data_IF_657829054103
#
_entry.id   IF_657829054103
#
_cell.length_a   1.000
_cell.length_b   1.000
_cell.length_c   1.000
_cell.angle_alpha   90.00
_cell.angle_beta   90.00
_cell.angle_gamma   90.00
#
_symmetry.space_group_name_H-M   'P 1'
#
loop_
_entity.id
_entity.type
_entity.pdbx_description
1 polymer ?
#
# COMPACT_ATOMS: atom_id res chain seq x y z
N UNK A 1 -78.58 33.44 42.84
CA UNK A 1 -78.97 33.31 44.13
C UNK A 1 -77.61 31.27 43.96
N UNK A 2 -77.25 31.49 44.98
CA UNK A 2 -76.25 30.52 45.07
C UNK A 2 -74.99 29.63 44.40
N UNK A 3 -73.71 30.04 45.23
CA UNK A 3 -72.87 29.43 46.11
C UNK A 3 -72.11 28.30 45.50
N UNK A 4 -71.06 27.81 45.31
CA UNK A 4 -69.84 27.82 45.50
C UNK A 4 -69.52 26.54 46.62
N UNK A 5 -68.03 26.18 46.46
CA UNK A 5 -67.14 24.73 47.12
C UNK A 5 -67.19 23.35 46.40
N UNK A 6 -66.57 22.71 47.21
CA UNK A 6 -64.86 23.05 46.63
C UNK A 6 -64.36 21.62 47.29
N UNK A 7 -63.15 21.52 46.86
CA UNK A 7 -62.05 20.45 47.51
C UNK A 7 -62.04 18.73 46.96
N UNK A 8 -61.30 18.16 46.98
CA UNK A 8 -59.44 18.00 47.05
C UNK A 8 -58.46 17.24 46.21
N UNK A 9 -57.60 17.23 45.75
CA UNK A 9 -56.28 17.38 46.14
C UNK A 9 -55.52 16.28 45.67
N UNK A 10 -54.19 15.92 45.03
CA UNK A 10 -53.16 15.16 45.19
C UNK A 10 -52.76 14.70 43.89
N UNK A 11 -51.46 15.59 43.36
CA UNK A 11 -50.10 15.54 43.38
C UNK A 11 -49.63 14.36 42.82
N UNK A 12 -49.11 13.99 41.96
CA UNK A 12 -47.72 14.23 40.99
C UNK A 12 -47.47 13.97 40.07
N UNK A 13 -47.04 15.12 38.91
CA UNK A 13 -45.33 14.13 38.44
C UNK A 13 -44.88 14.92 38.02
N UNK A 14 -43.44 15.86 38.22
CA UNK A 14 -43.23 17.04 37.54
C UNK A 14 -41.80 16.39 36.60
N UNK A 15 -42.40 17.62 35.21
CA UNK A 15 -41.56 17.37 34.16
C UNK A 15 -40.63 18.89 34.06
N UNK A 16 -39.48 19.28 34.08
CA UNK A 16 -38.89 20.49 34.30
C UNK A 16 -38.88 21.25 33.13
N UNK A 17 -39.13 22.55 33.21
CA UNK A 17 -38.97 23.82 32.60
C UNK A 17 -37.86 24.30 33.31
N UNK A 18 -37.05 24.75 31.35
CA UNK A 18 -37.07 26.18 31.32
C UNK A 18 -36.07 26.30 29.66
N UNK A 19 -36.95 26.76 28.99
CA UNK A 19 -36.57 28.17 27.93
C UNK A 19 -35.15 28.26 27.04
N UNK A 20 -34.47 28.50 26.10
CA UNK A 20 -34.44 29.93 25.42
C UNK A 20 -35.29 30.21 24.10
N UNK A 21 -35.83 31.64 24.03
CA UNK A 21 -36.33 32.05 22.85
C UNK A 21 -35.51 32.21 21.81
N UNK A 22 -36.29 31.85 20.59
CA UNK A 22 -35.52 32.71 19.31
C UNK A 22 -35.95 34.21 19.29
N UNK A 23 -35.28 35.13 19.14
CA UNK A 23 -35.64 36.41 18.94
C UNK A 23 -35.26 36.66 17.35
N UNK A 24 -35.44 36.89 16.08
CA UNK A 24 -34.85 37.13 14.96
C UNK A 24 -35.74 38.43 14.97
N UNK A 25 -34.48 39.75 14.08
CA UNK A 25 -34.80 40.90 13.67
C UNK A 25 -34.53 40.81 12.22
N UNK A 26 -34.92 41.46 11.62
CA UNK A 26 -34.71 41.78 10.52
C UNK A 26 -33.25 42.59 9.76
N UNK A 27 -32.20 42.47 8.72
CA UNK A 27 -31.91 43.36 7.60
C UNK A 27 -30.93 44.52 8.83
N UNK A 28 -29.83 44.72 8.32
CA UNK A 28 -29.24 46.39 7.19
C UNK A 28 -27.92 45.86 7.13
N UNK A 29 -27.19 45.51 5.76
CA UNK A 29 -25.82 45.82 5.20
C UNK A 29 -24.50 46.00 5.60
N UNK A 30 -23.47 45.23 5.00
CA UNK A 30 -22.63 45.57 4.50
C UNK A 30 -21.15 44.92 4.96
N UNK A 31 -19.99 44.65 4.42
CA UNK A 31 -18.39 44.70 4.32
C UNK A 31 -18.33 43.22 5.15
N UNK A 32 -17.92 42.50 3.98
CA UNK A 32 -16.87 41.99 3.94
C UNK A 32 -16.10 41.46 5.55
N UNK A 33 -15.57 39.67 4.85
CA UNK A 33 -14.70 39.16 5.09
C UNK A 33 -15.00 38.68 7.33
N UNK A 34 -15.12 37.07 6.88
CA UNK A 34 -14.85 36.42 8.03
C UNK A 34 -14.67 35.28 6.98
N UNK A 35 -13.57 34.64 6.94
CA UNK A 35 -12.90 33.66 6.22
C UNK A 35 -13.79 32.47 6.88
N UNK A 36 -14.24 31.35 6.08
CA UNK A 36 -14.27 30.00 6.78
C UNK A 36 -13.35 29.72 6.71
N UNK A 37 -12.31 29.38 7.89
CA UNK A 37 -11.86 28.32 8.40
C UNK A 37 -12.40 27.08 8.27
N UNK A 38 -11.92 26.51 6.66
CA UNK A 38 -11.82 25.30 6.22
C UNK A 38 -10.29 24.69 7.38
N UNK A 39 -10.76 24.15 8.19
CA UNK A 39 -9.54 23.14 8.88
C UNK A 39 -9.82 21.82 7.67
N UNK A 40 -9.03 22.17 6.97
CA UNK A 40 -8.47 20.83 5.79
C UNK A 40 -7.57 20.28 7.11
N UNK A 41 -7.79 19.22 7.48
CA UNK A 41 -7.32 18.70 8.32
C UNK A 41 -6.18 17.74 7.17
N UNK A 42 -5.35 18.17 6.74
CA UNK A 42 -4.28 17.86 6.03
C UNK A 42 -3.92 16.40 6.44
N UNK A 43 -3.45 15.61 5.11
CA UNK A 43 -3.65 13.79 5.56
C UNK A 43 -1.97 13.47 5.98
N UNK A 44 -1.41 14.57 7.59
CA UNK A 44 -0.26 14.29 8.33
C UNK A 44 -0.35 13.30 8.52
N UNK A 45 -1.31 12.19 8.68
CA UNK A 45 -2.09 10.50 9.71
C UNK A 45 -1.08 9.75 8.24
N UNK A 46 -1.26 9.69 7.35
CA UNK A 46 -0.53 8.72 5.97
C UNK A 46 0.59 8.90 5.27
N UNK A 47 1.67 9.38 5.83
CA UNK A 47 2.61 9.77 5.35
C UNK A 47 3.50 8.40 5.52
N UNK A 48 3.95 7.69 5.30
CA UNK A 48 4.53 6.30 5.28
C UNK A 48 6.18 6.98 5.71
N UNK A 49 5.98 6.34 6.95
CA UNK A 49 7.29 6.60 7.94
C UNK A 49 8.51 5.58 7.11
N UNK A 50 9.52 5.86 6.00
CA UNK A 50 10.32 4.90 5.74
C UNK A 50 11.71 5.57 6.27
N UNK A 51 12.71 4.62 6.63
CA UNK A 51 13.69 4.27 7.37
C UNK A 51 14.76 5.36 6.87
N UNK A 52 14.73 5.02 5.90
CA UNK A 52 15.62 5.65 4.72
C UNK A 52 14.76 6.48 3.29
N UNK A 53 15.02 7.82 2.80
CA UNK A 53 14.10 7.96 1.90
C UNK A 53 14.65 7.01 0.29
N UNK A 54 13.59 6.47 -0.20
CA UNK A 54 13.78 5.75 -1.37
C UNK A 54 14.23 6.51 -2.40
N UNK A 55 15.46 5.84 -2.75
CA UNK A 55 16.17 6.65 -4.48
C UNK A 55 15.36 6.12 -5.76
N UNK A 56 14.69 4.83 -5.11
CA UNK A 56 13.72 4.49 -6.90
C UNK A 56 12.46 5.04 -6.69
N UNK A 57 11.24 5.21 -5.36
CA UNK A 57 10.35 5.35 -5.58
C UNK A 57 10.12 7.22 -5.46
N UNK A 58 9.45 8.11 -6.33
CA UNK A 58 8.53 9.01 -5.70
C UNK A 58 7.88 8.84 -4.65
N UNK A 59 7.41 10.11 -4.06
CA UNK A 59 6.45 9.87 -3.13
C UNK A 59 4.51 10.08 -3.29
N UNK A 60 4.73 10.52 -5.00
CA UNK A 60 3.37 10.09 -5.59
C UNK A 60 3.02 8.53 -5.67
N UNK A 61 4.78 8.30 -5.82
CA UNK A 61 4.35 6.43 -6.24
C UNK A 61 4.33 5.58 -5.62
N UNK A 62 4.79 6.20 -4.23
CA UNK A 62 4.05 5.71 -2.35
C UNK A 62 3.34 5.73 -1.83
N UNK A 63 2.87 6.91 -2.26
CA UNK A 63 1.27 7.26 -2.11
C UNK A 63 0.25 5.96 -3.00
N UNK A 64 0.51 6.07 -4.20
CA UNK A 64 -0.36 4.97 -5.05
C UNK A 64 -0.12 3.25 -4.67
N UNK A 65 1.70 2.87 -4.01
CA UNK A 65 1.89 2.03 -3.86
C UNK A 65 1.15 1.33 -2.43
N UNK A 66 0.98 2.36 -1.25
CA UNK A 66 0.61 2.30 0.08
C UNK A 66 -0.70 1.90 0.45
N UNK A 67 -2.29 1.95 -1.01
CA UNK A 67 -3.42 1.69 -0.53
C UNK A 67 -3.65 0.88 -1.58
N UNK A 68 -2.29 -0.12 -1.82
CA UNK A 68 -2.63 -1.85 -2.13
C UNK A 68 -1.73 -2.97 -0.81
N UNK A 69 -1.01 -1.69 -0.10
CA UNK A 69 -0.23 -3.07 1.15
C UNK A 69 -1.45 -3.84 1.62
N UNK A 70 -0.85 -5.06 1.92
CA UNK A 70 -1.70 -5.90 3.02
C UNK A 70 -1.84 -4.99 4.52
N UNK A 71 -2.86 -5.23 5.03
CA UNK A 71 -3.46 -4.48 5.76
C UNK A 71 -3.01 -4.69 7.26
N UNK A 72 -2.04 -5.99 7.40
CA UNK A 72 -1.16 -6.37 8.43
C UNK A 72 0.24 -5.50 7.99
N UNK A 73 0.70 -4.43 7.18
CA UNK A 73 1.45 -3.75 7.36
C UNK A 73 1.17 -2.61 7.45
N UNK A 74 -0.26 -1.67 7.85
CA UNK A 74 -0.48 -0.97 8.45
C UNK A 74 0.23 -0.59 9.35
N UNK A 75 0.58 0.85 9.89
CA UNK A 75 1.46 1.42 10.84
C UNK A 75 2.34 0.92 11.52
N UNK A 76 3.20 -0.07 10.64
CA UNK A 76 5.02 -0.54 10.74
C UNK A 76 5.53 0.35 9.43
N UNK A 77 6.81 0.99 9.81
CA UNK A 77 7.22 1.68 8.83
C UNK A 77 8.12 0.77 7.92
N UNK A 78 8.32 1.33 7.01
CA UNK A 78 9.17 0.57 5.83
C UNK A 78 10.22 0.77 5.73
N UNK A 79 11.07 -0.39 6.43
CA UNK A 79 12.62 -0.60 6.83
C UNK A 79 13.57 -1.42 5.30
N UNK A 80 14.44 -0.73 4.82
CA UNK A 80 14.96 -0.56 3.23
C UNK A 80 15.89 -1.70 4.05
N UNK A 81 16.12 -3.03 3.57
CA UNK A 81 16.28 -3.97 4.04
C UNK A 81 17.45 -4.66 3.07
N UNK A 82 17.36 -4.05 2.08
CA UNK A 82 18.55 -4.90 0.86
C UNK A 82 18.41 -3.63 0.10
N UNK A 83 19.59 -3.19 -0.72
CA UNK A 83 19.28 -2.62 -1.99
C UNK A 83 20.87 -2.71 -2.81
N UNK A 84 20.91 -2.46 -4.86
CA UNK A 84 22.08 -2.98 -5.36
C UNK A 84 22.87 -1.51 -4.76
N UNK A 85 22.84 -0.61 -4.38
CA UNK A 85 23.71 0.76 -4.59
C UNK A 85 24.14 0.12 -2.98
N UNK A 86 23.25 -0.30 -1.93
CA UNK A 86 24.47 -0.19 -0.74
C UNK A 86 24.77 -1.94 -0.34
N UNK A 87 24.57 -2.63 -1.23
CA UNK A 87 24.88 -3.97 -1.10
C UNK A 87 25.39 -4.97 -2.17
N UNK A 88 25.22 -4.17 -2.89
CA UNK A 88 25.79 -4.75 -4.38
C UNK A 88 24.91 -5.53 -5.40
N UNK A 89 25.04 -6.24 -6.11
CA UNK A 89 24.44 -7.11 -7.32
C UNK A 89 24.54 -8.47 -7.05
N UNK A 90 24.10 -9.15 -5.43
CA UNK A 90 24.14 -10.83 -5.64
C UNK A 90 22.86 -11.36 -5.07
N UNK A 91 22.33 -12.24 -5.88
CA UNK A 91 20.68 -12.74 -4.96
C UNK A 91 21.34 -13.49 -3.56
N UNK A 92 22.70 -14.03 -3.59
CA UNK A 92 23.32 -14.82 -2.22
C UNK A 92 22.65 -13.43 -1.33
N UNK A 93 23.32 -12.39 -1.60
CA UNK A 93 23.09 -11.44 -0.47
C UNK A 93 21.90 -11.32 0.13
N UNK A 94 20.94 -10.70 -1.06
CA UNK A 94 19.39 -10.49 -0.82
C UNK A 94 18.85 -11.98 -0.12
N UNK A 95 19.39 -13.43 -0.12
CA UNK A 95 18.76 -14.09 0.36
C UNK A 95 19.36 -14.01 1.74
N UNK A 96 20.36 -13.70 2.41
CA UNK A 96 21.19 -13.30 3.32
C UNK A 96 20.35 -12.41 4.59
N UNK A 97 19.79 -11.91 3.16
CA UNK A 97 18.85 -10.50 4.49
C UNK A 97 17.15 -10.50 4.38
N UNK A 98 17.17 -11.70 3.91
CA UNK A 98 16.06 -12.16 4.42
C UNK A 98 15.71 -13.05 5.46
N UNK A 99 16.70 -13.30 6.17
CA UNK A 99 17.10 -13.87 7.34
C UNK A 99 16.60 -13.66 8.75
N UNK A 100 15.44 -14.00 9.01
CA UNK A 100 14.79 -13.50 10.44
C UNK A 100 13.84 -12.85 10.41
N UNK A 101 13.38 -12.68 9.03
CA UNK A 101 12.46 -11.68 8.66
C UNK A 101 11.22 -12.46 8.54
N UNK A 102 9.87 -12.02 9.45
CA UNK A 102 8.01 -12.53 9.53
C UNK A 102 7.19 -11.56 8.72
N UNK A 103 7.42 -10.72 7.64
CA UNK A 103 6.62 -9.87 7.17
C UNK A 103 6.86 -9.47 5.59
N UNK A 104 5.71 -9.19 4.94
CA UNK A 104 6.08 -9.18 3.32
C UNK A 104 7.30 -8.37 3.06
N UNK A 105 7.54 -8.45 1.68
CA UNK A 105 8.35 -7.88 1.33
C UNK A 105 7.94 -7.24 0.04
N UNK A 106 8.13 -5.40 0.03
CA UNK A 106 8.16 -4.96 -1.16
C UNK A 106 9.47 -5.29 -1.96
N UNK A 107 9.48 -5.85 -2.91
CA UNK A 107 10.59 -5.08 -4.51
C UNK A 107 10.25 -4.67 -5.33
N UNK A 108 11.10 -3.35 -5.34
CA UNK A 108 10.65 -2.44 -6.61
C UNK A 108 12.60 -2.51 -7.41
N UNK A 109 12.27 -2.35 -8.95
CA UNK A 109 12.88 -2.68 -9.42
C UNK A 109 12.93 -1.03 -10.42
N UNK A 110 13.99 -0.66 -10.58
CA UNK A 110 14.25 0.41 -11.65
C UNK A 110 15.34 -0.41 -12.85
N UNK A 111 14.65 -0.02 -13.84
CA UNK A 111 15.42 -0.42 -15.43
C UNK A 111 16.31 0.04 -15.98
N UNK A 112 16.90 0.11 -16.39
CA UNK A 112 17.96 0.40 -17.43
C UNK A 112 17.13 1.47 -18.48
N UNK A 113 16.03 1.71 -18.68
CA UNK A 113 15.01 2.40 -19.48
C UNK A 113 14.53 3.50 -18.59
N UNK A 114 14.69 3.16 -17.24
CA UNK A 114 14.11 4.51 -16.45
C UNK A 114 12.73 3.98 -15.79
N UNK A 115 12.05 2.67 -16.39
CA UNK A 115 10.99 2.36 -15.81
C UNK A 115 11.02 1.84 -14.39
N UNK A 116 10.14 1.91 -13.68
CA UNK A 116 9.82 1.19 -11.77
C UNK A 116 8.51 0.25 -12.08
N UNK A 117 9.28 -1.27 -11.29
CA UNK A 117 8.31 -2.06 -11.54
C UNK A 117 8.51 -2.81 -10.46
N UNK A 118 7.91 -4.22 -9.79
CA UNK A 118 8.22 -4.88 -9.11
C UNK A 118 7.02 -5.50 -8.45
N UNK A 119 7.21 -6.33 -7.16
CA UNK A 119 6.19 -7.29 -6.20
C UNK A 119 6.07 -7.14 -5.38
N UNK A 120 5.22 -6.89 -4.41
CA UNK A 120 5.08 -7.24 -2.95
C UNK A 120 4.89 -8.82 -2.93
N UNK A 121 5.63 -9.60 -2.15
CA UNK A 121 5.92 -10.79 -1.65
C UNK A 121 5.15 -11.29 -0.68
N UNK A 122 4.27 -11.91 -0.79
CA UNK A 122 3.77 -12.59 0.91
C UNK A 122 4.76 -13.06 2.12
N UNK A 123 5.83 -13.48 1.79
CA UNK A 123 7.07 -13.61 2.64
C UNK A 123 8.43 -13.52 2.14
N UNK A 124 9.05 -13.83 3.05
CA UNK A 124 10.66 -13.14 2.51
C UNK A 124 11.51 -14.22 1.60
N UNK A 125 11.90 -13.96 0.63
CA UNK A 125 12.73 -14.38 -0.69
C UNK A 125 13.28 -15.69 0.25
N UNK A 126 13.39 -17.08 0.05
CA UNK A 126 14.49 -18.02 0.08
C UNK A 126 14.14 -18.73 -1.32
N UNK A 127 15.21 -19.65 -0.87
CA UNK A 127 15.36 -20.65 -2.13
C UNK A 127 14.29 -21.84 -1.91
N UNK A 128 13.95 -22.41 -2.76
CA UNK A 128 12.92 -23.47 -2.64
C UNK A 128 12.74 -24.34 -4.02
N UNK A 129 12.56 -25.40 -3.94
CA UNK A 129 12.23 -26.22 -4.58
C UNK A 129 11.23 -26.01 -5.65
N UNK A 130 10.11 -25.77 -4.39
CA UNK A 130 8.82 -25.61 -5.01
C UNK A 130 8.38 -24.04 -4.65
N UNK A 131 7.15 -23.97 -5.58
CA UNK A 131 6.77 -21.95 -5.24
C UNK A 131 5.91 -22.57 -4.01
N UNK A 132 6.36 -20.77 -3.26
CA UNK A 132 5.91 -20.38 -1.89
C UNK A 132 5.29 -18.99 -1.93
N UNK A 133 4.61 -18.77 -1.35
CA UNK A 133 3.70 -17.52 -0.98
C UNK A 133 2.18 -17.61 -0.95
N UNK A 134 1.66 -16.76 -0.73
CA UNK A 134 -0.06 -16.59 -0.68
C UNK A 134 -0.84 -15.10 -1.97
N UNK A 135 -1.80 -15.84 -1.76
CA UNK A 135 -2.31 -15.03 -2.87
C UNK A 135 -2.36 -13.28 -2.17
N UNK A 136 -1.33 -12.86 -0.99
CA UNK A 136 -1.45 -11.63 -0.64
C UNK A 136 -0.08 -11.20 -1.81
N UNK A 137 0.31 -11.97 -2.19
CA UNK A 137 1.39 -11.71 -3.45
C UNK A 137 0.99 -10.76 -4.72
N UNK A 138 1.74 -9.56 -5.28
CA UNK A 138 0.98 -8.99 -6.59
C UNK A 138 2.15 -8.44 -6.77
N UNK A 139 1.73 -8.32 -8.44
CA UNK A 139 2.34 -7.22 -8.90
C UNK A 139 2.56 -6.03 -9.49
N UNK A 140 3.16 -5.17 -9.99
CA UNK A 140 2.87 -3.49 -10.23
C UNK A 140 3.85 -2.98 -10.93
N UNK A 141 2.99 -2.02 -12.15
CA UNK A 141 3.97 -1.36 -12.91
C UNK A 141 4.02 -0.37 -12.57
N UNK A 142 4.87 0.90 -13.17
CA UNK A 142 4.11 2.61 -13.58
C UNK A 142 4.63 2.57 -14.51
N UNK A 143 4.70 1.94 -15.81
CA UNK A 143 4.71 1.70 -17.12
C UNK A 143 3.60 0.95 -18.10
N UNK A 144 2.98 1.81 -18.72
CA UNK A 144 2.80 3.51 -19.16
C UNK A 144 2.45 4.09 -18.08
N UNK A 145 1.67 3.22 -17.01
CA UNK A 145 0.73 4.06 -15.96
C UNK A 145 0.80 2.90 -14.53
N UNK A 146 0.31 3.93 -13.52
CA UNK A 146 0.37 2.50 -12.41
C UNK A 146 -0.69 1.56 -12.68
N UNK A 147 -0.70 0.05 -12.41
CA UNK A 147 -1.50 -0.68 -12.03
C UNK A 147 -1.00 -1.54 -11.13
N UNK A 148 -1.86 -2.69 -10.80
CA UNK A 148 -1.84 -3.61 -9.78
C UNK A 148 -2.05 -4.73 -9.97
N UNK A 149 -1.43 -5.81 -10.04
CA UNK A 149 -2.06 -7.24 -10.56
C UNK A 149 -2.42 -8.01 -9.72
N UNK A 150 -3.27 -8.31 -8.68
CA UNK A 150 -3.40 -9.34 -7.53
C UNK A 150 -3.42 -10.76 -8.32
N UNK A 151 -3.45 -12.13 -7.54
CA UNK A 151 -3.74 -13.14 -7.19
C UNK A 151 -5.31 -13.31 -8.29
N UNK A 152 -5.26 -13.97 -9.31
CA UNK A 152 -6.61 -14.42 -10.17
C UNK A 152 -7.27 -15.08 -9.43
N UNK A 153 -6.53 -16.06 -8.45
CA UNK A 153 -7.16 -17.09 -8.54
C UNK A 153 -6.84 -18.68 -9.10
N UNK A 154 -5.85 -18.64 -9.98
CA UNK A 154 -6.31 -19.77 -11.10
C UNK A 154 -5.12 -20.89 -10.74
N UNK A 155 -4.26 -20.80 -10.03
CA UNK A 155 -3.13 -21.52 -9.48
C UNK A 155 -2.20 -20.79 -8.31
N UNK A 156 -1.29 -21.54 -7.31
CA UNK A 156 -0.40 -21.18 -6.69
C UNK A 156 0.69 -20.76 -6.81
N UNK A 157 1.04 -20.61 -7.99
CA UNK A 157 2.87 -20.01 -8.02
C UNK A 157 3.39 -18.86 -8.53
N UNK A 158 3.19 -18.54 -7.23
CA UNK A 158 3.52 -17.00 -6.66
C UNK A 158 4.56 -16.63 -6.77
N UNK A 159 5.86 -17.58 -5.80
CA UNK A 159 7.44 -17.10 -5.64
C UNK A 159 8.32 -18.29 -6.31
N UNK A 160 9.29 -18.43 -6.96
CA UNK A 160 10.28 -19.35 -7.01
C UNK A 160 11.65 -18.75 -6.97
N UNK A 161 12.46 -19.42 -6.14
CA UNK A 161 13.40 -18.83 -6.16
C UNK A 161 14.50 -19.85 -5.70
N UNK A 162 15.73 -19.67 -6.35
CA UNK A 162 17.16 -21.04 -6.16
C UNK A 162 18.04 -19.97 -6.21
N UNK A 163 19.33 -20.67 -6.27
CA UNK A 163 20.98 -20.03 -6.57
C UNK A 163 21.39 -19.10 -7.56
N UNK A 164 20.25 -19.68 -8.30
CA UNK A 164 20.82 -18.50 -10.21
C UNK A 164 19.50 -17.77 -10.39
N UNK A 165 18.36 -17.91 -9.95
CA UNK A 165 17.27 -16.90 -9.91
C UNK A 165 16.11 -16.71 -8.90
N UNK A 166 15.32 -15.66 -9.53
CA UNK A 166 14.35 -15.36 -8.74
C UNK A 166 13.16 -14.74 -9.26
N UNK A 167 12.04 -15.80 -8.79
CA UNK A 167 10.87 -15.55 -10.24
C UNK A 167 9.48 -15.40 -9.21
N UNK A 168 8.70 -14.69 -10.03
CA UNK A 168 7.16 -14.30 -9.70
C UNK A 168 6.25 -14.54 -10.82
N UNK A 169 4.78 -15.95 -10.58
CA UNK A 169 4.15 -16.03 -11.63
C UNK A 169 4.34 -16.78 -12.42
N UNK A 170 4.08 -18.06 -12.26
CA UNK A 170 3.87 -19.14 -13.11
C UNK A 170 2.46 -19.31 -14.12
N UNK A 171 2.46 -20.96 -14.52
CA UNK A 171 1.35 -21.07 -15.00
C UNK A 171 0.74 -21.03 -16.41
N UNK A 172 2.34 -20.20 -17.25
CA UNK A 172 1.87 -19.68 -18.12
C UNK A 172 3.21 -20.43 -19.35
N UNK A 173 4.57 -21.01 -19.28
CA UNK A 173 5.29 -21.46 -19.78
C UNK A 173 6.52 -20.40 -19.08
N UNK A 174 6.24 -19.10 -18.98
CA UNK A 174 7.26 -17.73 -18.64
C UNK A 174 6.53 -17.71 -17.06
N UNK A 175 7.85 -16.99 -16.63
CA UNK A 175 7.44 -16.21 -15.51
C UNK A 175 7.09 -14.57 -15.81
N UNK A 176 6.04 -13.85 -14.65
CA UNK A 176 5.58 -12.61 -14.73
C UNK A 176 7.09 -11.72 -14.47
N UNK A 177 7.74 -11.81 -13.89
CA UNK A 177 8.65 -11.18 -13.22
C UNK A 177 9.91 -12.46 -13.09
N UNK A 178 11.25 -11.93 -13.75
CA UNK A 178 12.32 -13.42 -13.13
C UNK A 178 12.84 -12.04 -13.59
N UNK A 179 14.45 -12.68 -12.46
CA UNK A 179 15.68 -11.96 -12.43
C UNK A 179 16.91 -13.00 -12.17
N UNK A 180 18.09 -13.00 -12.73
CA UNK A 180 18.97 -13.64 -12.24
C UNK A 180 20.28 -13.82 -11.33
N UNK A 181 20.60 -14.51 -11.03
CA UNK A 181 21.67 -14.56 -9.69
C UNK A 181 22.35 -13.60 -9.43
N UNK A 182 22.94 -12.39 -10.54
CA UNK A 182 23.55 -11.21 -10.87
C UNK A 182 22.64 -10.24 -10.33
N UNK A 183 21.23 -10.20 -10.51
CA UNK A 183 20.22 -9.21 -10.41
C UNK A 183 20.50 -8.18 -10.97
N UNK A 184 21.17 -8.80 -12.66
CA UNK A 184 21.19 -7.43 -13.58
C UNK A 184 20.23 -7.71 -14.64
N UNK A 185 20.43 -9.15 -14.91
CA UNK A 185 19.47 -9.38 -16.06
C UNK A 185 18.03 -10.19 -15.38
N UNK A 186 16.34 -8.83 -16.15
CA UNK A 186 15.55 -9.61 -15.85
C UNK A 186 14.67 -9.85 -16.85
N UNK A 187 13.76 -10.56 -17.15
CA UNK A 187 12.37 -11.13 -18.08
C UNK A 187 11.05 -10.50 -17.09
N UNK A 188 10.43 -10.46 -18.15
CA UNK A 188 8.77 -10.00 -17.52
C UNK A 188 7.97 -10.83 -19.25
N UNK A 189 6.85 -11.14 -18.58
CA UNK A 189 5.79 -11.72 -19.39
C UNK A 189 4.35 -11.66 -18.62
N UNK A 190 3.66 -12.10 -19.70
CA UNK A 190 2.04 -12.16 -19.01
C UNK A 190 1.96 -13.60 -18.43
N UNK A 191 1.54 -13.67 -17.24
CA UNK A 191 1.27 -15.34 -16.55
C UNK A 191 -0.18 -15.28 -16.21
N UNK A 192 -0.39 -16.33 -15.64
CA UNK A 192 -2.03 -17.36 -15.40
C UNK A 192 -2.01 -16.46 -13.73
N UNK A 193 -0.91 -16.85 -13.32
CA UNK A 193 -0.91 -16.18 -11.18
C UNK A 193 -1.82 -15.15 -11.22
N UNK A 194 -1.16 -14.28 -12.05
CA UNK A 194 -1.57 -12.46 -12.06
C UNK A 194 -2.49 -12.08 -13.14
N UNK A 195 -2.36 -12.61 -14.44
CA UNK A 195 -2.97 -11.51 -15.29
C UNK A 195 -2.40 -10.79 -15.74
N UNK A 196 -1.46 -10.24 -15.44
CA UNK A 196 -0.54 -9.45 -15.74
C UNK A 196 0.08 -9.40 -17.41
N UNK A 197 0.08 -7.97 -18.04
CA UNK A 197 0.90 -8.04 -19.19
C UNK A 197 2.21 -7.70 -19.10
N UNK A 198 3.58 -7.72 -20.15
CA UNK A 198 4.92 -7.45 -19.52
C UNK A 198 4.70 -6.24 -18.36
N UNK A 199 5.68 -6.14 -17.84
CA UNK A 199 5.94 -5.05 -16.93
C UNK A 199 6.74 -3.54 -17.15
N UNK A 200 7.75 -4.31 -17.41
CA UNK A 200 8.96 -3.51 -18.54
C UNK A 200 8.07 -2.70 -20.06
N UNK A 201 8.84 -2.14 -20.38
CA UNK A 201 9.47 -1.62 -21.80
C UNK A 201 8.95 -3.05 -22.77
N UNK A 202 9.99 -3.62 -22.45
CA UNK A 202 10.24 -5.28 -23.14
C UNK A 202 10.36 -6.26 -22.60
N UNK A 203 10.32 -7.22 -22.80
CA UNK A 203 9.89 -8.74 -22.40
C UNK A 203 11.90 -8.96 -21.59
N UNK A 204 13.07 -8.72 -21.95
CA UNK A 204 14.09 -8.51 -21.62
C UNK A 204 14.09 -7.16 -21.05
N UNK A 205 15.19 -6.72 -19.66
CA UNK A 205 15.33 -5.59 -19.00
C UNK A 205 16.78 -5.85 -18.46
N UNK A 206 17.69 -4.58 -18.21
CA UNK A 206 18.68 -4.74 -17.67
C UNK A 206 18.04 -4.02 -16.26
N UNK A 207 18.96 -4.52 -15.25
CA UNK A 207 18.20 -3.88 -13.98
C UNK A 207 19.39 -2.68 -13.77
N UNK A 208 19.08 -1.34 -13.52
CA UNK A 208 19.72 -0.54 -13.18
C UNK A 208 20.00 -0.41 -11.35
N UNK A 209 18.44 -0.60 -10.67
CA UNK A 209 18.63 -0.68 -9.25
C UNK A 209 17.72 -1.03 -8.62
N UNK A 210 17.92 -1.99 -6.99
CA UNK A 210 16.89 -2.81 -6.68
C UNK A 210 16.49 -2.42 -5.43
N UNK A 211 15.52 -2.14 -4.84
CA UNK A 211 15.08 -1.81 -3.28
C UNK A 211 14.40 -2.76 -2.85
N UNK A 212 14.54 -2.88 -1.37
CA UNK A 212 13.61 -4.18 -1.32
C UNK A 212 13.17 -3.93 0.49
N UNK A 213 12.17 -3.58 0.63
CA UNK A 213 11.78 -2.90 1.74
C UNK A 213 10.43 -4.15 2.67
N UNK A 214 10.94 -3.95 3.80
CA UNK A 214 10.06 -4.75 5.26
C UNK A 214 9.45 -4.06 5.68
N UNK A 215 8.30 -4.31 6.30
CA UNK A 215 7.49 -3.91 7.30
C UNK A 215 7.39 -4.09 8.80
N UNK A 216 8.13 -3.40 9.43
CA UNK A 216 8.52 -3.82 11.33
C UNK A 216 8.67 -2.68 11.64
#
# INVERSE_FOLDING_TARGET
>A
MSRFWYGKKGRKHQVVNHKYTLITTREDVNSKQAASIKVELEPELFRPNLSDPSELLQTEQIEKLIKHLPPRTIGYPWTLVYSTGKHGMSLKTLYRTMLGLDTPILMVIKDSDGQVFGALASEPFKVSDCFYGTGETFLFTFCPEFEVYKWTGDNMFFIKGDMDSLAFGGGGGEFALWLDGDLYHGRSHSCKTFGNPILSKKEDFFVQDIEIWAFE
#
